data_IF_882604962165
#
_entry.id   IF_882604962165
#
_cell.length_a   1.000
_cell.length_b   1.000
_cell.length_c   1.000
_cell.angle_alpha   90.00
_cell.angle_beta   90.00
_cell.angle_gamma   90.00
#
_symmetry.space_group_name_H-M   'P 1'
#
loop_
_entity.id
_entity.type
_entity.pdbx_description
1 polymer ?
#
# COMPACT_ATOMS: atom_id res chain seq x y z
N UNK A 1 -6.92 -21.87 2.20
CA UNK A 1 -7.20 -22.78 1.04
C UNK A 1 -6.33 -21.97 -0.45
N UNK A 2 -5.84 -22.90 -1.41
CA UNK A 2 -5.10 -22.87 -2.69
C UNK A 2 -5.69 -21.90 -3.66
N UNK A 3 -4.80 -20.35 -3.97
CA UNK A 3 -5.79 -20.11 -4.70
C UNK A 3 -5.22 -20.43 -6.18
N UNK A 4 -6.47 -20.57 -7.23
CA UNK A 4 -5.54 -20.81 -8.64
C UNK A 4 -5.45 -19.60 -9.28
N UNK A 5 -4.58 -20.02 -10.14
CA UNK A 5 -3.80 -18.67 -11.61
C UNK A 5 -5.00 -17.99 -12.13
N UNK A 6 -5.69 -16.80 -12.68
CA UNK A 6 -6.70 -16.67 -13.02
C UNK A 6 -5.65 -15.49 -13.93
N UNK A 7 -6.48 -15.04 -15.15
CA UNK A 7 -6.05 -14.24 -16.02
C UNK A 7 -6.71 -13.14 -15.41
N UNK A 8 -5.63 -11.62 -15.98
CA UNK A 8 -5.94 -10.35 -15.71
C UNK A 8 -7.82 -9.77 -15.94
N UNK A 9 -8.07 -10.37 -17.27
CA UNK A 9 -9.48 -10.13 -17.60
C UNK A 9 -10.68 -10.90 -16.99
N UNK A 10 -10.41 -11.34 -15.79
CA UNK A 10 -11.33 -11.82 -14.94
C UNK A 10 -11.71 -10.59 -13.46
N UNK A 11 -10.52 -10.13 -13.62
CA UNK A 11 -11.02 -8.84 -12.76
C UNK A 11 -12.08 -8.03 -13.76
N UNK A 12 -12.99 -7.47 -12.41
CA UNK A 12 -14.15 -7.07 -13.11
C UNK A 12 -14.48 -5.55 -13.15
N UNK A 13 -13.17 -4.69 -12.30
CA UNK A 13 -13.37 -3.71 -12.44
C UNK A 13 -12.37 -3.08 -13.38
N UNK A 14 -13.42 -2.37 -14.48
CA UNK A 14 -12.00 -1.56 -15.30
C UNK A 14 -10.99 -0.88 -14.61
N UNK A 15 -11.13 -0.18 -13.51
CA UNK A 15 -9.73 0.61 -13.10
C UNK A 15 -9.50 -0.30 -12.02
N UNK A 16 -9.76 -1.65 -11.77
CA UNK A 16 -8.06 -2.60 -10.91
C UNK A 16 -7.75 -3.08 -12.20
N UNK A 17 -8.50 -3.81 -13.40
CA UNK A 17 -7.79 -4.10 -14.65
C UNK A 17 -6.44 -3.16 -14.63
N UNK A 18 -7.31 -1.90 -14.92
CA UNK A 18 -5.88 -0.86 -15.15
C UNK A 18 -4.97 -0.69 -14.12
N UNK A 19 -5.32 -0.69 -13.05
CA UNK A 19 -4.04 -0.73 -11.80
C UNK A 19 -2.79 -1.68 -11.50
N UNK A 20 -4.05 -3.25 -12.21
CA UNK A 20 -2.93 -4.31 -12.51
C UNK A 20 -2.14 -4.60 -13.96
N UNK A 21 -2.62 -3.51 -15.22
CA UNK A 21 -1.83 -3.23 -16.02
C UNK A 21 -0.87 -2.27 -15.75
N UNK A 22 -1.24 -1.94 -14.72
CA UNK A 22 -0.01 -0.18 -14.80
C UNK A 22 1.19 -0.94 -13.76
N UNK A 23 0.72 -2.22 -12.49
CA UNK A 23 1.56 -2.89 -11.90
C UNK A 23 2.57 -3.66 -12.22
N UNK A 24 1.65 -4.16 -13.46
CA UNK A 24 2.73 -5.58 -14.43
C UNK A 24 3.33 -5.00 -15.30
N UNK A 25 2.97 -3.31 -15.68
CA UNK A 25 4.34 -2.91 -16.46
C UNK A 25 5.48 -2.48 -15.76
N UNK A 26 5.34 -1.96 -14.76
CA UNK A 26 6.58 -1.91 -13.34
C UNK A 26 7.39 -2.31 -13.25
N UNK A 27 6.50 -4.35 -13.16
CA UNK A 27 7.29 -5.63 -12.74
C UNK A 27 8.34 -5.83 -13.57
N UNK A 28 8.47 -4.88 -14.93
CA UNK A 28 8.98 -5.54 -16.02
C UNK A 28 10.18 -6.33 -16.10
N UNK A 29 9.41 -7.61 -16.38
CA UNK A 29 10.50 -8.99 -15.93
C UNK A 29 10.27 -9.63 -14.39
N UNK A 30 10.33 -8.75 -13.65
CA UNK A 30 10.64 -9.13 -12.29
C UNK A 30 8.96 -10.23 -11.57
N UNK A 31 9.17 -10.28 -10.35
CA UNK A 31 8.32 -11.31 -9.55
C UNK A 31 7.29 -9.91 -9.51
N UNK A 32 7.91 -8.61 -8.66
CA UNK A 32 6.99 -7.59 -8.68
C UNK A 32 7.55 -6.50 -8.85
N UNK A 33 7.39 -5.52 -8.82
CA UNK A 33 8.31 -3.72 -9.07
C UNK A 33 8.10 -3.51 -7.48
N UNK A 34 9.53 -2.13 -7.21
CA UNK A 34 9.34 -2.11 -5.66
C UNK A 34 9.05 -0.86 -5.70
N UNK A 35 8.16 -0.57 -4.26
CA UNK A 35 7.46 0.71 -4.24
C UNK A 35 7.65 1.90 -4.74
N UNK A 36 8.59 2.08 -4.38
CA UNK A 36 9.51 3.26 -4.87
C UNK A 36 9.43 3.65 -6.54
N UNK A 37 9.17 2.73 -7.11
CA UNK A 37 8.71 2.73 -8.73
C UNK A 37 7.18 3.56 -8.96
N UNK A 38 6.68 3.31 -7.92
CA UNK A 38 5.17 3.40 -8.15
C UNK A 38 5.06 5.32 -8.24
N UNK A 39 4.31 5.65 -9.33
CA UNK A 39 4.46 7.32 -9.39
C UNK A 39 2.63 7.45 -9.15
N UNK A 40 2.48 7.82 -7.81
CA UNK A 40 1.15 7.72 -7.35
C UNK A 40 0.12 9.20 -8.03
N UNK A 41 0.43 10.01 -8.79
CA UNK A 41 -0.09 10.57 -9.71
C UNK A 41 -0.42 10.00 -11.28
N UNK A 42 0.44 9.23 -11.80
CA UNK A 42 0.57 8.52 -12.82
C UNK A 42 -0.37 6.42 -12.51
N UNK A 43 -1.19 6.91 -11.02
CA UNK A 43 -1.85 5.66 -11.05
C UNK A 43 -3.20 5.72 -11.53
N UNK A 44 -3.48 4.31 -12.59
CA UNK A 44 -4.95 4.43 -13.26
C UNK A 44 -6.23 4.21 -12.40
N UNK A 45 -5.96 4.87 -11.06
CA UNK A 45 -7.01 4.63 -10.36
C UNK A 45 -7.45 5.37 -9.44
N UNK A 46 -8.41 5.96 -8.64
CA UNK A 46 -8.66 6.95 -7.17
C UNK A 46 -7.91 6.67 -6.29
N UNK A 47 -7.18 7.36 -5.99
CA UNK A 47 -6.56 6.74 -4.55
C UNK A 47 -7.35 6.83 -2.96
N UNK A 48 -8.83 7.59 -3.37
CA UNK A 48 -9.40 6.90 -2.18
C UNK A 48 -10.04 5.87 -2.22
N UNK A 49 -9.73 5.30 -2.94
CA UNK A 49 -10.03 3.60 -2.83
C UNK A 49 -9.04 2.50 -2.06
N UNK A 50 -7.66 3.26 -2.16
CA UNK A 50 -6.62 2.59 -1.84
C UNK A 50 -5.96 2.56 -0.35
N UNK A 51 -5.55 1.28 -0.28
CA UNK A 51 -4.98 1.17 1.22
C UNK A 51 -3.35 0.58 0.95
N UNK A 52 -2.61 1.17 1.56
CA UNK A 52 -1.28 0.58 1.77
C UNK A 52 -0.94 0.24 3.11
N UNK A 53 -0.44 -1.31 2.36
CA UNK A 53 0.08 -2.09 4.31
C UNK A 53 1.56 -2.22 3.95
N UNK A 54 2.42 -2.11 4.89
CA UNK A 54 3.25 -2.52 5.43
C UNK A 54 3.43 -3.80 5.47
N UNK A 55 4.62 -4.75 5.44
CA UNK A 55 5.14 -6.07 5.57
C UNK A 55 5.84 -6.24 6.63
N UNK A 56 5.50 -6.72 7.64
CA UNK A 56 6.28 -6.58 8.85
C UNK A 56 6.70 -7.80 9.65
N UNK A 57 7.49 -8.18 10.13
CA UNK A 57 8.57 -9.27 10.51
C UNK A 57 8.95 -10.49 9.45
N UNK A 58 8.91 -11.66 9.80
CA UNK A 58 9.16 -12.40 8.91
C UNK A 58 7.96 -13.48 8.70
N UNK A 59 8.35 -14.85 8.33
CA UNK A 59 6.85 -15.96 7.73
C UNK A 59 6.92 -16.78 8.87
N UNK A 60 6.40 -17.21 9.65
CA UNK A 60 5.09 -17.26 9.44
C UNK A 60 4.54 -16.12 9.97
N UNK A 61 4.84 -15.07 10.92
CA UNK A 61 4.47 -14.13 11.88
C UNK A 61 4.43 -13.10 11.19
N UNK A 62 4.33 -12.58 9.90
CA UNK A 62 4.21 -11.31 9.24
C UNK A 62 2.70 -10.51 10.13
N UNK A 63 3.08 -9.36 10.33
CA UNK A 63 2.03 -8.67 10.12
C UNK A 63 1.58 -7.76 9.16
N UNK A 64 0.46 -6.88 8.79
CA UNK A 64 0.47 -6.05 7.87
C UNK A 64 0.06 -4.57 9.08
N UNK A 65 0.60 -3.70 8.38
CA UNK A 65 0.44 -2.61 8.98
C UNK A 65 -0.17 -1.67 7.98
N UNK A 66 -0.89 -0.71 8.30
CA UNK A 66 -1.16 0.68 7.47
C UNK A 66 -0.29 1.63 7.28
N UNK A 67 -0.42 2.01 6.07
CA UNK A 67 0.68 3.29 5.80
C UNK A 67 -0.38 4.15 5.49
N UNK A 68 -1.34 3.82 4.80
CA UNK A 68 -2.34 4.72 4.13
C UNK A 68 -3.80 4.55 3.90
N UNK A 69 -4.92 4.82 4.16
CA UNK A 69 -6.07 4.62 3.46
C UNK A 69 -6.66 5.73 3.28
N UNK A 70 -7.84 5.70 1.86
CA UNK A 70 -7.87 6.17 0.92
C UNK A 70 -9.34 6.82 1.77
N UNK A 71 -9.88 7.66 1.37
CA UNK A 71 -10.82 8.70 2.15
C UNK A 71 -12.38 7.48 1.88
N UNK A 72 -12.73 6.75 0.94
CA UNK A 72 -13.56 6.27 0.98
C UNK A 72 -13.49 4.71 1.56
N UNK A 73 -12.27 4.27 1.63
CA UNK A 73 -12.29 2.73 2.86
C UNK A 73 -13.02 3.62 4.08
N UNK A 74 -12.02 4.48 4.47
CA UNK A 74 -12.26 5.21 6.11
C UNK A 74 -14.21 5.33 5.73
N UNK A 75 -14.40 5.98 5.43
CA UNK A 75 -16.02 6.15 5.42
C UNK A 75 -16.56 4.89 5.05
N UNK A 76 -16.26 3.73 4.21
CA UNK A 76 -17.13 2.79 3.90
C UNK A 76 -16.98 1.63 5.24
N UNK A 77 -16.06 2.04 5.93
CA UNK A 77 -15.88 0.61 7.29
C UNK A 77 -15.51 1.66 8.28
N UNK A 78 -16.37 3.01 8.60
CA UNK A 78 -16.04 3.63 9.60
C UNK A 78 -15.30 3.61 10.62
N UNK A 79 -13.71 3.98 9.93
CA UNK A 79 -12.52 3.34 10.75
C UNK A 79 -11.26 4.30 10.11
N UNK A 80 -10.69 5.16 11.05
CA UNK A 80 -9.32 4.74 11.01
C UNK A 80 -8.03 3.96 10.98
N UNK A 81 -7.97 3.38 9.60
CA UNK A 81 -7.00 2.22 9.88
C UNK A 81 -4.76 2.64 9.93
N UNK A 82 -4.95 3.98 9.76
CA UNK A 82 -3.13 4.59 9.98
C UNK A 82 -2.99 4.12 11.07
N UNK A 83 -1.94 3.40 10.80
CA UNK A 83 -0.42 3.17 12.20
C UNK A 83 -1.21 0.73 12.54
N UNK A 84 -2.66 0.44 12.19
CA UNK A 84 -2.81 0.18 13.38
C UNK A 84 -2.45 -1.72 11.83
N UNK A 85 -2.75 -2.37 12.67
CA UNK A 85 -2.33 -3.59 12.27
C UNK A 85 -3.91 -4.38 11.11
N UNK A 86 -3.65 -5.17 10.33
CA UNK A 86 -4.66 -5.56 9.76
C UNK A 86 -5.98 -6.59 10.79
N UNK A 87 -4.88 -7.32 11.53
CA UNK A 87 -5.52 -7.83 12.99
C UNK A 87 -7.07 -6.69 13.65
N UNK A 88 -6.37 -5.97 13.60
CA UNK A 88 -6.80 -5.13 14.78
C UNK A 88 -8.22 -4.11 14.03
N UNK A 89 -7.79 -3.82 12.57
CA UNK A 89 -8.85 -3.35 12.08
C UNK A 89 -10.05 -3.76 11.00
N UNK A 90 -9.89 -5.01 10.70
CA UNK A 90 -10.64 -6.08 9.34
C UNK A 90 -11.67 -6.67 10.83
N UNK A 91 -12.56 -6.45 10.33
CA UNK A 91 -14.27 -7.29 10.98
C UNK A 91 -13.49 -8.68 11.18
N UNK A 92 -13.88 -9.39 12.22
CA UNK A 92 -13.76 -10.71 12.89
C UNK A 92 -14.18 -12.02 11.97
N UNK A 93 -15.39 -11.75 11.36
CA UNK A 93 -15.97 -12.36 10.18
C UNK A 93 -14.93 -12.24 8.39
N UNK A 94 -14.40 -11.47 8.94
CA UNK A 94 -13.16 -11.19 6.89
C UNK A 94 -11.66 -11.42 7.62
N UNK A 95 -11.44 -11.12 8.90
CA UNK A 95 -10.10 -11.81 9.23
C UNK A 95 -9.77 -12.82 8.73
N UNK A 96 -9.88 -13.86 8.67
CA UNK A 96 -9.42 -15.18 8.54
C UNK A 96 -9.15 -15.00 6.61
N UNK A 97 -10.32 -14.42 6.17
CA UNK A 97 -9.51 -14.95 4.50
C UNK A 97 -9.22 -13.32 4.45
N UNK A 98 -9.24 -12.20 4.84
CA UNK A 98 -8.63 -10.85 4.25
C UNK A 98 -6.71 -11.54 4.99
N UNK A 99 -6.49 -12.15 5.86
CA UNK A 99 -5.48 -12.37 6.24
C UNK A 99 -4.29 -13.15 4.93
N UNK A 100 -5.31 -14.34 5.64
CA UNK A 100 -4.82 -15.77 4.11
C UNK A 100 -4.55 -14.82 2.65
N UNK A 101 -5.50 -14.13 2.07
CA UNK A 101 -5.20 -13.30 0.68
C UNK A 101 -3.81 -12.60 1.31
N UNK A 102 -3.52 -11.31 2.05
CA UNK A 102 -2.76 -10.95 1.88
C UNK A 102 -1.05 -11.86 2.48
N UNK A 103 -1.10 -12.55 3.02
CA UNK A 103 0.20 -14.18 3.27
C UNK A 103 0.22 -14.72 2.30
N UNK A 104 -0.78 -15.49 1.07
CA UNK A 104 -0.66 -15.89 -0.03
C UNK A 104 -0.17 -14.35 -0.84
N UNK A 105 -0.89 -13.10 -1.23
CA UNK A 105 0.39 -12.27 -1.94
C UNK A 105 1.75 -11.99 -1.56
N UNK A 106 2.17 -11.91 -0.53
CA UNK A 106 3.13 -12.13 0.13
C UNK A 106 4.58 -13.48 -0.60
N UNK A 107 3.17 -14.73 0.01
CA UNK A 107 4.50 -16.19 -0.14
C UNK A 107 4.43 -16.06 -2.00
N UNK A 108 3.79 -15.50 -2.77
CA UNK A 108 3.69 -15.87 -4.09
C UNK A 108 4.17 -14.84 -4.87
N UNK A 109 3.94 -13.51 -4.34
CA UNK A 109 4.96 -12.77 -5.08
C UNK A 109 4.47 -12.30 -6.47
N UNK A 110 2.61 -12.57 -5.96
CA UNK A 110 1.41 -12.32 -6.55
C UNK A 110 0.47 -11.69 -6.60
N UNK A 111 -0.10 -11.37 -7.49
CA UNK A 111 -1.47 -10.33 -7.32
C UNK A 111 -2.40 -11.08 -6.41
N UNK A 112 -3.14 -10.69 -5.88
CA UNK A 112 -4.35 -11.31 -5.22
C UNK A 112 -5.67 -10.43 -5.40
N UNK A 113 -6.54 -10.96 -6.35
CA UNK A 113 -7.64 -10.61 -6.49
C UNK A 113 -9.33 -11.45 -5.78
N UNK A 114 -10.20 -10.94 -5.28
CA UNK A 114 -11.34 -11.40 -4.80
C UNK A 114 -12.65 -10.88 -5.10
N UNK A 115 -13.66 -11.42 -4.85
CA UNK A 115 -15.02 -10.70 -4.79
C UNK A 115 -15.37 -11.29 -3.52
N UNK A 116 -15.63 -10.25 -2.75
CA UNK A 116 -16.26 -10.69 -1.38
C UNK A 116 -17.93 -10.42 -1.42
N UNK A 117 -18.77 -10.75 -1.30
CA UNK A 117 -19.83 -10.74 -1.37
C UNK A 117 -20.94 -10.09 0.43
N UNK A 118 -21.59 -9.66 0.23
CA UNK A 118 -22.00 -8.79 1.98
C UNK A 118 -23.12 -8.31 1.87
N UNK A 119 -24.08 -8.29 2.88
CA UNK A 119 -25.00 -7.34 3.06
C UNK A 119 -24.90 -5.91 3.71
N UNK A 120 -25.05 -4.85 2.79
CA UNK A 120 -25.24 -3.45 3.15
C UNK A 120 -25.85 -2.74 3.95
N UNK A 121 -25.71 -1.69 4.82
CA UNK A 121 -26.47 -1.11 5.51
C UNK A 121 -28.36 -1.29 5.50
N UNK A 122 -28.46 -0.94 3.92
CA UNK A 122 -30.18 -1.56 3.83
C UNK A 122 -30.69 -2.38 3.44
N UNK A 123 -29.79 -3.81 3.43
CA UNK A 123 -30.45 -5.02 3.29
C UNK A 123 -29.98 -5.43 1.73
N UNK A 124 -29.45 -4.34 1.11
CA UNK A 124 -28.61 -4.60 -0.35
C UNK A 124 -27.32 -5.56 -0.18
N UNK A 125 -27.75 -6.29 -1.40
CA UNK A 125 -26.31 -7.15 -1.51
C UNK A 125 -25.28 -6.78 -1.63
N UNK A 126 -23.62 -6.43 -1.44
CA UNK A 126 -22.49 -5.43 -1.65
C UNK A 126 -21.83 -6.69 -2.32
N UNK A 127 -21.37 -6.06 -3.38
CA UNK A 127 -19.43 -6.81 -3.73
C UNK A 127 -18.46 -5.73 -3.11
N UNK A 128 -17.70 -6.63 -2.61
CA UNK A 128 -16.24 -5.52 -2.37
C UNK A 128 -15.04 -6.50 -3.33
N UNK A 129 -14.89 -5.92 -4.60
CA UNK A 129 -13.84 -6.27 -5.46
C UNK A 129 -12.69 -5.44 -4.83
N UNK A 130 -11.52 -6.67 -3.98
CA UNK A 130 -10.44 -6.36 -3.60
C UNK A 130 -9.50 -6.95 -4.45
N UNK A 131 -8.21 -6.25 -4.53
CA UNK A 131 -6.97 -6.09 -5.49
C UNK A 131 -5.56 -5.82 -4.40
N UNK A 132 -4.85 -7.20 -4.05
CA UNK A 132 -3.78 -6.90 -3.38
C UNK A 132 -2.78 -7.26 -4.89
N UNK A 133 -1.82 -6.11 -4.46
CA UNK A 133 -0.79 -6.18 -5.67
C UNK A 133 0.32 -6.14 -4.39
N UNK A 134 1.61 -6.65 -4.74
CA UNK A 134 3.02 -6.97 -3.99
C UNK A 134 3.57 -5.74 -4.83
N UNK A 135 4.69 -5.35 -4.00
CA UNK A 135 5.75 -4.44 -4.08
C UNK A 135 7.38 -5.21 -2.89
N UNK A 136 8.39 -5.02 -3.35
CA UNK A 136 8.91 -5.15 -2.66
C UNK A 136 10.66 -5.11 -3.46
N UNK A 137 11.56 -5.64 -2.81
CA UNK A 137 13.31 -5.31 -3.55
C UNK A 137 13.72 -7.61 -3.05
N UNK A 138 14.45 -7.45 -3.69
CA UNK A 138 15.38 -8.84 -3.60
C UNK A 138 14.46 -10.25 -3.60
N UNK A 139 13.41 -10.14 -3.78
CA UNK A 139 12.58 -11.41 -3.45
C UNK A 139 11.28 -11.59 -2.61
N UNK A 140 11.81 -10.01 -1.58
CA UNK A 140 10.91 -10.09 -0.27
C UNK A 140 9.92 -8.94 -0.82
N UNK A 141 8.53 -8.86 -0.26
CA UNK A 141 7.28 -8.76 -0.78
C UNK A 141 7.74 -7.46 0.68
N UNK A 142 7.93 -6.14 0.76
CA UNK A 142 7.64 -4.95 2.31
C UNK A 142 6.66 -4.31 2.07
N UNK A 143 5.78 -4.17 0.87
CA UNK A 143 4.58 -3.52 1.12
C UNK A 143 3.36 -3.96 -0.14
N UNK A 144 2.02 -3.85 0.44
CA UNK A 144 1.12 -4.41 -0.30
C UNK A 144 -0.11 -3.11 -0.85
N UNK A 145 -0.31 -3.01 -1.84
CA UNK A 145 -1.14 -2.05 -2.32
C UNK A 145 -2.50 -2.56 -2.66
N UNK A 146 -3.41 -2.38 -1.57
CA UNK A 146 -4.54 -2.81 -1.98
C UNK A 146 -5.56 -1.70 -2.66
N UNK A 147 -6.47 -2.38 -3.47
CA UNK A 147 -8.19 -1.37 -3.66
C UNK A 147 -8.78 -2.13 -3.23
N UNK A 148 -9.66 -1.46 -2.69
CA UNK A 148 -10.92 -1.96 -2.45
C UNK A 148 -12.30 -1.18 -2.98
N UNK A 149 -12.99 -1.49 -3.78
CA UNK A 149 -14.05 -1.54 -4.18
C UNK A 149 -15.35 -2.06 -4.14
N UNK A 150 -15.94 -0.93 -3.30
CA UNK A 150 -17.47 -1.85 -2.84
C UNK A 150 -18.89 -1.45 -3.69
N UNK A 151 -19.03 -2.80 -4.29
CA UNK A 151 -20.56 -1.93 -5.22
C UNK A 151 -21.35 -2.71 -4.66
N UNK A 152 -23.08 -2.05 -5.25
CA UNK A 152 -24.43 -2.79 -5.11
C UNK A 152 -24.49 -3.47 -6.38
N UNK A 153 -24.97 -5.00 -5.79
CA UNK A 153 -24.76 -6.04 -7.15
C UNK A 153 -26.13 -5.84 -8.11
N UNK A 154 -26.88 -4.89 -7.25
CA UNK A 154 -28.46 -4.40 -8.78
C UNK A 154 -28.08 -2.78 -9.10
N UNK A 155 -27.61 -2.15 -8.82
CA UNK A 155 -27.32 -0.64 -9.00
C UNK A 155 -25.85 -0.84 -9.70
N UNK A 156 -25.12 -1.13 -9.55
CA UNK A 156 -23.42 -1.25 -10.47
C UNK A 156 -23.35 -0.08 -9.78
N UNK A 157 -23.55 0.56 -8.79
CA UNK A 157 -23.09 2.02 -8.12
C UNK A 157 -22.28 1.94 -6.75
N UNK A 158 -21.37 2.73 -6.49
CA UNK A 158 -20.25 2.99 -5.69
C UNK A 158 -21.33 2.68 -4.14
N UNK A 159 -20.86 2.06 -3.38
CA UNK A 159 -21.85 2.28 -1.76
C UNK A 159 -20.77 2.37 -0.75
N UNK A 160 -21.00 3.24 -0.23
CA UNK A 160 -20.17 4.03 0.91
C UNK A 160 -21.43 3.79 2.69
N UNK A 161 -20.90 3.12 3.48
CA UNK A 161 -20.95 3.02 4.71
C UNK A 161 -21.17 1.81 5.95
N UNK A 162 -21.52 1.50 6.57
CA UNK A 162 -21.21 0.12 7.63
C UNK A 162 -21.92 -0.72 7.02
N UNK A 163 -21.42 -1.58 6.85
CA UNK A 163 -21.82 -3.41 6.71
C UNK A 163 -21.80 -4.28 7.64
N UNK A 164 -23.27 -4.77 7.58
CA UNK A 164 -23.25 -6.09 8.40
C UNK A 164 -22.48 -7.09 7.81
N UNK A 165 -21.45 -7.84 8.49
CA UNK A 165 -20.66 -8.27 8.36
C UNK A 165 -20.71 -9.96 8.45
N UNK A 166 -21.83 -10.43 7.19
CA UNK A 166 -21.85 -11.69 6.97
C UNK A 166 -21.26 -11.90 5.57
N UNK A 167 -20.00 -12.41 5.63
CA UNK A 167 -19.38 -12.17 4.55
C UNK A 167 -18.65 -13.58 3.35
N UNK A 168 -19.11 -13.70 2.46
CA UNK A 168 -18.53 -14.54 1.66
C UNK A 168 -18.22 -14.63 0.57
N UNK A 169 -16.94 -15.35 0.26
CA UNK A 169 -15.81 -15.16 -0.87
C UNK A 169 -16.40 -15.82 -2.14
N UNK A 170 -17.44 -14.89 -3.21
CA UNK A 170 -17.59 -15.23 -4.40
C UNK A 170 -16.50 -16.24 -5.37
N UNK A 171 -15.36 -15.25 -5.31
CA UNK A 171 -14.17 -15.74 -6.61
C UNK A 171 -12.77 -15.51 -5.51
N UNK A 172 -12.37 -15.86 -5.96
CA UNK A 172 -10.52 -15.03 -5.65
C UNK A 172 -9.70 -16.29 -6.78
N UNK A 173 -8.58 -15.43 -7.03
CA UNK A 173 -7.54 -15.88 -8.01
C UNK A 173 -5.99 -15.45 -7.41
N UNK A 174 -5.28 -15.58 -7.76
CA UNK A 174 -3.93 -15.55 -8.36
C UNK A 174 -3.21 -14.68 -9.57
N UNK A 175 -2.97 -13.45 -9.93
CA UNK A 175 -2.53 -12.97 -11.11
C UNK A 175 -1.03 -12.85 -10.85
N UNK A 176 -0.07 -13.23 -12.05
CA UNK A 176 0.90 -12.75 -12.37
C UNK A 176 1.50 -11.98 -12.68
N UNK A 177 2.56 -11.57 -13.15
CA UNK A 177 3.20 -10.49 -14.13
C UNK A 177 3.69 -11.09 -15.27
N UNK A 178 3.15 -10.60 -16.31
CA UNK A 178 3.14 -11.12 -18.13
C UNK A 178 4.23 -11.93 -18.21
N UNK A 179 5.50 -11.62 -17.37
CA UNK A 179 6.84 -11.94 -18.12
C UNK A 179 7.18 -12.83 -17.20
N UNK A 180 7.04 -12.56 -16.20
CA UNK A 180 6.84 -13.86 -15.17
C UNK A 180 6.32 -15.05 -15.12
N UNK A 181 4.50 -15.01 -16.03
CA UNK A 181 4.10 -16.17 -16.34
C UNK A 181 4.77 -16.94 -17.17
N UNK A 182 6.14 -16.83 -17.92
CA UNK A 182 7.11 -17.41 -18.88
C UNK A 182 8.11 -18.39 -18.05
N UNK A 183 8.22 -17.88 -16.61
CA UNK A 183 9.23 -18.59 -16.34
C UNK A 183 8.91 -20.18 -15.28
N UNK A 184 9.27 -21.19 -15.29
CA UNK A 184 8.98 -22.11 -14.53
C UNK A 184 9.43 -22.04 -12.98
N UNK A 185 8.64 -22.43 -12.26
CA UNK A 185 8.37 -22.69 -10.58
C UNK A 185 9.72 -22.86 -9.92
N UNK A 186 11.21 -21.80 -10.00
CA UNK A 186 11.80 -22.94 -9.40
C UNK A 186 11.91 -22.42 -7.92
N UNK A 187 11.39 -23.76 -7.23
CA UNK A 187 11.60 -23.80 -5.89
C UNK A 187 13.32 -23.80 -5.76
N UNK A 188 13.81 -22.48 -5.16
CA UNK A 188 15.03 -21.81 -4.94
C UNK A 188 14.69 -22.28 -3.57
N UNK A 189 15.21 -23.22 -2.88
CA UNK A 189 16.38 -23.23 -1.63
C UNK A 189 16.97 -21.76 -1.47
N UNK A 190 16.88 -20.83 -0.29
CA UNK A 190 17.10 -20.22 -0.13
C UNK A 190 18.50 -20.39 0.87
N UNK A 191 19.96 -20.07 0.63
CA UNK A 191 21.00 -20.52 1.39
C UNK A 191 20.07 -18.89 2.85
N UNK A 192 20.75 -20.28 3.87
CA UNK A 192 20.78 -19.29 5.08
C UNK A 192 21.63 -18.11 5.05
N UNK A 193 21.23 -17.03 5.05
CA UNK A 193 22.82 -16.05 5.29
C UNK A 193 22.53 -15.09 6.99
N UNK A 194 23.42 -15.41 7.29
CA UNK A 194 24.07 -15.06 9.03
C UNK A 194 23.11 -13.82 9.65
N UNK A 195 22.79 -14.01 10.40
CA UNK A 195 22.69 -13.10 12.07
C UNK A 195 23.52 -11.85 11.98
N UNK A 196 22.53 -11.00 11.49
CA UNK A 196 22.72 -9.47 12.04
C UNK A 196 22.03 -9.37 12.75
N UNK A 197 22.76 -9.39 14.29
CA UNK A 197 22.05 -8.67 15.40
C UNK A 197 21.56 -7.44 14.91
N UNK A 198 20.31 -7.47 16.25
CA UNK A 198 19.59 -6.12 16.33
C UNK A 198 20.37 -5.23 17.64
N UNK A 199 21.31 -3.89 16.83
CA UNK A 199 21.44 -2.94 17.38
C UNK A 199 20.18 -2.21 17.66
N UNK A 200 20.13 -2.00 19.18
CA UNK A 200 19.32 -0.99 19.64
C UNK A 200 19.43 0.38 19.15
N UNK A 201 18.82 0.71 18.35
CA UNK A 201 18.96 2.03 18.24
C UNK A 201 19.55 3.29 19.34
N UNK A 202 20.84 3.29 18.90
CA UNK A 202 21.34 4.41 19.52
C UNK A 202 20.90 6.08 18.76
N UNK A 203 20.58 6.96 19.72
CA UNK A 203 20.27 7.78 18.47
C UNK A 203 21.35 8.92 18.02
N UNK A 204 21.93 8.76 17.27
CA UNK A 204 23.30 9.22 15.91
C UNK A 204 22.52 10.19 15.51
N UNK A 205 21.60 11.13 16.11
CA UNK A 205 21.30 12.68 15.63
C UNK A 205 22.33 13.59 15.92
N UNK A 206 23.16 14.20 14.78
CA UNK A 206 24.24 14.67 15.06
C UNK A 206 24.05 16.24 14.92
N UNK A 207 22.77 16.62 14.79
CA UNK A 207 22.00 17.95 15.03
C UNK A 207 20.80 18.45 15.65
N UNK A 208 20.47 19.15 16.38
CA UNK A 208 19.50 19.48 17.51
C UNK A 208 18.07 19.73 16.00
N UNK A 209 17.26 19.35 16.19
CA UNK A 209 15.70 19.72 15.17
C UNK A 209 14.86 20.72 16.21
N UNK A 210 14.72 21.82 15.64
CA UNK A 210 13.48 22.52 15.93
C UNK A 210 12.48 22.42 15.30
N UNK A 211 11.14 22.46 16.21
CA UNK A 211 10.00 21.96 16.02
C UNK A 211 9.41 23.15 15.48
N UNK A 212 8.51 22.94 14.18
CA UNK A 212 7.52 23.78 13.24
C UNK A 212 7.22 23.10 13.05
N UNK A 213 5.97 24.46 12.24
CA UNK A 213 4.68 23.87 11.52
C UNK A 213 4.46 24.85 10.10
N UNK A 214 5.23 24.55 9.59
CA UNK A 214 5.03 25.51 8.35
C UNK A 214 4.83 24.61 7.33
N UNK A 215 3.85 25.07 6.58
CA UNK A 215 3.43 24.75 4.79
C UNK A 215 4.44 24.28 3.87
N UNK A 216 4.47 23.34 3.25
CA UNK A 216 5.56 23.20 2.26
C UNK A 216 5.03 22.35 0.98
N UNK A 217 5.90 22.21 0.08
CA UNK A 217 5.23 22.00 -1.45
C UNK A 217 6.21 20.82 -1.52
N UNK A 218 5.77 19.50 -1.76
CA UNK A 218 6.72 18.34 -2.48
C UNK A 218 6.52 18.72 -3.67
N UNK A 219 7.50 18.71 -4.38
CA UNK A 219 7.36 18.59 -5.68
C UNK A 219 7.90 17.55 -6.76
N UNK A 220 7.96 16.48 -7.48
CA UNK A 220 8.35 15.51 -7.75
C UNK A 220 7.68 14.92 -9.30
N UNK A 221 8.62 14.70 -10.07
CA UNK A 221 8.15 14.16 -11.73
C UNK A 221 7.34 15.51 -12.24
N UNK A 222 7.69 16.78 -12.09
CA UNK A 222 6.22 17.49 -12.58
C UNK A 222 5.34 18.05 -11.60
N UNK A 223 4.92 17.60 -10.54
CA UNK A 223 4.07 17.35 -10.08
C UNK A 223 4.29 18.32 -8.70
N UNK A 224 3.03 19.04 -7.33
CA UNK A 224 3.07 19.28 -6.66
C UNK A 224 2.37 18.47 -5.43
N UNK A 225 2.32 18.39 -4.28
CA UNK A 225 1.59 18.37 -3.51
C UNK A 225 1.96 19.12 -1.68
N UNK A 226 1.02 19.24 -1.29
CA UNK A 226 1.17 20.09 -0.10
C UNK A 226 1.27 19.38 0.93
N UNK A 227 2.24 19.96 1.67
CA UNK A 227 2.28 18.87 2.95
C UNK A 227 2.90 20.08 4.25
N UNK A 228 2.68 19.97 5.72
CA UNK A 228 3.30 20.80 6.96
C UNK A 228 4.91 19.73 7.21
N UNK A 229 5.66 20.67 7.40
CA UNK A 229 7.06 20.25 8.25
C UNK A 229 6.36 20.51 9.42
N UNK A 230 6.84 19.33 10.16
CA UNK A 230 6.75 19.55 11.91
C UNK A 230 8.21 19.68 12.30
N UNK A 231 9.32 19.35 12.23
CA UNK A 231 10.68 19.53 12.74
C UNK A 231 11.24 19.70 11.52
N UNK A 232 12.22 20.46 11.17
CA UNK A 232 13.79 20.35 10.57
C UNK A 232 14.80 20.99 11.10
N UNK A 233 15.94 20.42 10.62
CA UNK A 233 17.31 20.55 10.86
C UNK A 233 17.78 21.19 9.98
N UNK A 234 19.61 21.08 9.62
CA UNK A 234 20.34 21.42 8.57
C UNK A 234 20.51 20.61 7.90
N UNK A 235 20.00 18.93 8.24
CA UNK A 235 20.47 18.24 7.54
C UNK A 235 19.40 17.01 7.07
N UNK A 236 17.95 17.87 7.25
CA UNK A 236 16.54 17.21 7.48
C UNK A 236 15.55 17.71 7.74
N UNK A 237 14.16 16.71 7.60
CA UNK A 237 13.29 17.72 7.93
C UNK A 237 12.08 15.89 8.41
N UNK A 238 10.91 16.58 8.92
CA UNK A 238 10.20 15.29 9.15
C UNK A 238 8.25 16.04 8.46
N UNK A 239 8.06 15.42 7.85
CA UNK A 239 7.12 16.05 7.10
C UNK A 239 5.48 15.09 7.48
N UNK A 240 4.44 15.66 7.51
CA UNK A 240 3.08 15.04 7.50
C UNK A 240 1.93 15.48 6.41
N UNK A 241 1.63 14.15 5.91
CA UNK A 241 0.44 14.48 5.19
C UNK A 241 -0.59 13.38 4.90
N UNK A 242 -1.46 13.35 4.60
CA UNK A 242 -2.35 11.97 4.65
C UNK A 242 -1.93 11.44 3.22
N UNK A 243 -1.08 12.10 2.26
CA UNK A 243 -0.71 11.45 0.85
C UNK A 243 0.63 10.45 1.11
N UNK A 244 1.62 11.00 1.86
CA UNK A 244 3.01 10.46 1.86
C UNK A 244 3.63 9.12 1.65
N UNK A 245 2.53 8.45 1.85
CA UNK A 245 2.76 6.95 1.32
C UNK A 245 2.85 7.04 0.17
N UNK A 246 2.54 7.59 -0.97
CA UNK A 246 2.61 7.62 -2.53
C UNK A 246 3.86 8.33 -2.96
N UNK A 247 4.64 9.14 -2.11
CA UNK A 247 5.43 10.27 -2.54
C UNK A 247 6.29 9.40 -2.22
N UNK A 248 7.35 9.60 -3.90
CA UNK A 248 9.09 8.79 -4.07
C UNK A 248 9.74 8.56 -3.03
N UNK A 249 10.72 7.91 -2.77
CA UNK A 249 12.00 7.98 -1.88
C UNK A 249 12.71 9.52 -2.14
N UNK A 250 13.12 9.79 -3.46
CA UNK A 250 13.65 11.37 -4.28
C UNK A 250 12.44 12.74 -4.62
N UNK A 251 12.05 13.73 -4.09
CA UNK A 251 11.62 14.09 -4.69
C UNK A 251 12.47 15.87 -3.69
N UNK A 252 11.95 16.67 -4.27
CA UNK A 252 12.06 17.91 -3.80
C UNK A 252 10.98 18.63 -3.28
N UNK A 253 11.87 19.62 -2.29
CA UNK A 253 11.02 20.44 -1.08
C UNK A 253 11.14 21.67 -1.06
N UNK A 254 9.99 22.76 -1.18
CA UNK A 254 9.62 23.85 -1.16
C UNK A 254 9.03 24.05 0.21
N UNK A 255 9.96 24.64 1.13
CA UNK A 255 9.02 26.04 2.28
C UNK A 255 8.93 26.60 2.43
N UNK A 256 7.25 27.03 2.73
CA UNK A 256 6.86 28.40 2.54
C UNK A 256 7.95 29.47 3.17
N UNK A 257 8.30 30.24 2.86
CA UNK A 257 8.96 31.37 3.49
C UNK A 257 10.16 31.26 3.16
N UNK A 258 10.81 30.03 2.84
CA UNK A 258 12.27 30.00 2.03
C UNK A 258 11.96 29.75 0.92
N UNK A 259 12.85 30.80 0.13
CA UNK A 259 13.36 30.43 -1.47
C UNK A 259 14.02 29.43 -1.97
N UNK A 260 14.62 28.88 -1.25
CA UNK A 260 15.70 27.38 -1.68
C UNK A 260 14.38 26.12 -2.03
N UNK A 261 14.55 25.90 -3.26
CA UNK A 261 14.07 23.95 -3.27
C UNK A 261 15.20 23.42 -2.68
N UNK A 262 14.90 22.35 -1.63
CA UNK A 262 15.72 21.47 -1.34
C UNK A 262 15.32 19.89 -2.01
N UNK A 263 16.66 19.40 -2.56
CA UNK A 263 16.40 17.99 -3.10
C UNK A 263 16.39 17.25 -1.25
N UNK A 264 15.26 16.01 -1.38
CA UNK A 264 15.10 14.97 -0.26
C UNK A 264 15.24 13.86 -0.55
N UNK A 265 16.00 12.94 0.41
CA UNK A 265 15.54 11.54 0.16
C UNK A 265 15.12 11.10 1.95
N UNK A 266 14.32 9.77 1.08
CA UNK A 266 12.97 9.50 2.43
C UNK A 266 13.89 8.86 2.91
N UNK A 267 14.21 8.77 4.72
CA UNK A 267 14.90 8.19 5.56
C UNK A 267 14.00 7.24 6.03
N UNK A 268 12.52 7.35 6.57
CA UNK A 268 11.94 6.71 7.42
C UNK A 268 10.75 6.93 6.85
N UNK A 269 9.71 5.86 7.08
CA UNK A 269 8.04 6.25 6.78
C UNK A 269 7.07 5.89 7.59
N UNK A 270 6.06 6.55 8.27
CA UNK A 270 5.24 6.12 9.08
C UNK A 270 3.76 6.54 8.35
N UNK A 271 2.79 5.99 9.67
CA UNK A 271 1.45 6.78 9.02
C UNK A 271 1.09 8.37 8.54
N UNK A 272 1.36 8.75 7.69
CA UNK A 272 1.18 10.88 7.81
C UNK A 272 2.21 11.07 7.68
N UNK A 273 3.69 10.68 7.87
CA UNK A 273 4.36 11.21 8.36
C UNK A 273 5.63 10.71 8.00
N UNK A 274 6.67 10.97 7.24
CA UNK A 274 7.90 10.81 6.26
C UNK A 274 9.05 11.76 7.29
N UNK A 275 10.48 11.13 7.43
CA UNK A 275 11.44 11.73 7.87
C UNK A 275 12.78 11.68 6.30
N UNK A 276 13.02 13.13 6.17
CA UNK A 276 13.36 13.39 4.77
C UNK A 276 15.10 14.21 5.37
N UNK A 277 16.51 13.34 4.53
CA UNK A 277 17.40 14.03 4.53
C UNK A 277 17.59 14.80 3.29
N UNK A 278 18.23 16.43 3.64
CA UNK A 278 18.48 17.16 2.56
C UNK A 278 19.80 16.61 2.06
N UNK A 279 20.08 16.66 0.74
CA UNK A 279 21.25 16.36 -0.16
C UNK A 279 21.69 17.22 -0.76
#
# INVERSE_FOLDING_TARGET
>A
MTLKLISPEAIKSPSQRALTAYWDRLADSRRFPAFTELDAMALPHDPKQLVVWSVEGERPRQKFRALYQGENVSQAFNSDWAGKTMEEVVPMSLRRVTLDAAKQCTTKGAAVYAIISTIGPNGQRVDCHRLLLPFGRDGAVEQILASLQLTNVNTRRQVVGDFKMQATTVFSGLIRPSAAAKQPDVVGSIPARGKKEATSGRDNRKLPRRAVTRAAKITYSGKRLTCMVRDISASGASIEDANLALVPDKFRLVIEMESAERRCTVVWRKPKRIGVRFG
#
